data_IF_624526787880
#
_entry.id   IF_624526787880
#
_cell.length_a   1.000
_cell.length_b   1.000
_cell.length_c   1.000
_cell.angle_alpha   90.00
_cell.angle_beta   90.00
_cell.angle_gamma   90.00
#
_symmetry.space_group_name_H-M   'P 1'
#
loop_
_entity.id
_entity.type
_entity.pdbx_description
1 polymer ?
#
# COMPACT_ATOMS: atom_id res chain seq x y z
N UNK A 1 30.95 -14.23 10.32
CA UNK A 1 29.30 -14.27 10.78
C UNK A 1 29.01 -12.85 9.98
N UNK A 2 28.32 -13.22 8.91
CA UNK A 2 27.91 -11.46 8.29
C UNK A 2 26.69 -10.96 8.74
N UNK A 3 26.78 -9.96 9.40
CA UNK A 3 25.39 -8.98 9.85
C UNK A 3 25.44 -8.25 8.67
N UNK A 4 23.65 -7.73 8.95
CA UNK A 4 23.34 -7.19 8.08
C UNK A 4 24.01 -5.26 8.59
N UNK A 5 24.15 -4.71 7.22
CA UNK A 5 24.53 -3.13 7.50
C UNK A 5 23.51 -2.21 8.55
N UNK A 6 21.91 -2.38 8.20
CA UNK A 6 21.09 -2.32 9.03
C UNK A 6 21.15 -2.57 10.51
N UNK A 7 21.59 -3.57 11.08
CA UNK A 7 21.91 -4.49 12.16
C UNK A 7 22.96 -4.00 13.11
N UNK A 8 24.35 -3.83 12.07
CA UNK A 8 24.89 -3.27 12.58
C UNK A 8 25.05 -1.78 13.11
N UNK A 9 24.80 -1.27 12.27
CA UNK A 9 24.06 0.15 12.18
C UNK A 9 23.52 0.73 13.77
N UNK A 10 22.51 -0.05 13.68
CA UNK A 10 21.46 -0.16 15.03
C UNK A 10 21.92 -0.17 15.98
N UNK A 11 22.84 -1.26 16.57
CA UNK A 11 23.64 -1.33 17.44
C UNK A 11 24.73 -0.56 18.17
N UNK A 12 25.30 0.01 16.54
CA UNK A 12 26.84 1.10 17.09
C UNK A 12 25.52 2.56 17.08
N UNK A 13 24.53 2.47 16.72
CA UNK A 13 23.76 3.95 17.33
C UNK A 13 23.58 3.49 18.49
N UNK A 14 23.04 2.60 19.48
CA UNK A 14 23.14 2.80 20.63
C UNK A 14 23.80 2.80 21.80
N UNK A 15 24.98 2.47 21.22
CA UNK A 15 26.54 2.42 21.61
C UNK A 15 27.17 3.79 21.67
N UNK A 16 27.39 4.26 20.59
CA UNK A 16 27.50 5.95 20.33
C UNK A 16 27.01 6.60 20.90
N UNK A 17 27.53 7.97 21.23
CA UNK A 17 26.56 9.32 21.34
C UNK A 17 25.10 9.17 20.36
N UNK A 18 24.03 9.78 20.41
CA UNK A 18 23.79 10.77 21.83
C UNK A 18 23.42 9.31 22.75
N UNK A 19 23.12 7.98 22.64
CA UNK A 19 22.78 7.32 23.77
C UNK A 19 23.69 6.59 24.73
N UNK A 20 25.35 6.55 24.69
CA UNK A 20 25.89 6.12 25.24
C UNK A 20 26.06 4.56 25.82
N UNK A 21 25.04 3.67 25.47
CA UNK A 21 24.67 2.74 26.22
C UNK A 21 25.95 1.65 26.29
N UNK A 22 26.18 0.73 27.73
CA UNK A 22 27.08 -0.24 27.82
C UNK A 22 27.01 -1.18 27.03
N UNK A 23 28.53 -1.37 26.24
CA UNK A 23 28.52 -2.35 25.74
C UNK A 23 28.09 -3.71 26.20
N UNK A 24 28.18 -4.07 27.00
CA UNK A 24 27.76 -5.32 27.67
C UNK A 24 25.79 -5.44 27.92
N UNK A 25 25.41 -4.62 28.58
CA UNK A 25 24.07 -4.35 28.43
C UNK A 25 23.66 -4.15 26.79
N UNK A 26 24.45 -3.61 25.72
CA UNK A 26 23.28 -3.87 24.32
C UNK A 26 24.13 -4.89 23.68
N UNK A 27 24.93 -6.05 24.13
CA UNK A 27 25.70 -7.04 23.68
C UNK A 27 24.24 -8.25 24.51
N UNK A 28 24.07 -8.20 25.92
CA UNK A 28 22.90 -8.88 25.94
C UNK A 28 21.44 -8.96 25.71
N UNK A 29 20.98 -8.12 25.52
CA UNK A 29 19.65 -7.48 24.74
C UNK A 29 19.77 -7.60 22.87
N UNK A 30 20.53 -7.56 22.61
CA UNK A 30 20.74 -8.41 20.92
C UNK A 30 21.07 -9.50 20.61
N UNK A 31 22.01 -10.29 21.91
CA UNK A 31 22.63 -11.78 21.39
C UNK A 31 23.35 -11.46 20.82
N UNK A 32 24.42 -10.94 20.74
CA UNK A 32 25.43 -11.18 20.17
C UNK A 32 27.20 -10.90 21.00
N UNK A 33 27.88 -11.43 20.31
CA UNK A 33 29.18 -11.64 21.51
C UNK A 33 30.11 -10.00 21.68
N UNK A 34 30.39 -9.41 22.72
CA UNK A 34 30.89 -8.20 23.30
C UNK A 34 31.75 -7.63 22.01
N UNK A 35 32.92 -8.85 21.95
CA UNK A 35 34.00 -9.08 20.85
C UNK A 35 33.25 -8.82 19.33
N UNK A 36 32.07 -8.66 18.79
CA UNK A 36 31.63 -8.74 18.09
C UNK A 36 31.67 -6.81 17.87
N UNK A 37 30.91 -6.26 18.76
CA UNK A 37 30.63 -4.98 19.03
C UNK A 37 31.86 -3.91 18.59
N UNK A 38 32.71 -4.99 19.49
CA UNK A 38 33.92 -3.97 19.56
C UNK A 38 35.05 -3.94 18.28
N UNK A 39 34.67 -5.02 17.56
CA UNK A 39 35.41 -5.37 16.18
C UNK A 39 34.95 -4.10 15.34
N UNK A 40 33.47 -3.69 15.32
CA UNK A 40 32.78 -2.65 14.48
C UNK A 40 33.27 -1.77 15.08
N UNK A 41 33.25 -0.88 15.89
CA UNK A 41 34.01 0.19 16.86
C UNK A 41 35.04 0.14 16.36
N UNK A 42 35.94 -0.90 16.33
CA UNK A 42 37.57 -0.59 15.80
C UNK A 42 37.33 -0.66 14.05
N UNK A 43 36.49 -0.99 13.52
CA UNK A 43 36.33 -1.10 12.15
C UNK A 43 36.31 1.12 11.84
N UNK A 44 34.98 1.31 12.56
CA UNK A 44 34.47 2.61 12.83
C UNK A 44 35.74 3.78 12.54
N UNK A 45 36.25 3.65 14.39
CA UNK A 45 37.77 4.40 14.80
C UNK A 45 38.53 4.03 13.42
N UNK A 46 38.85 3.38 12.65
CA UNK A 46 39.97 2.96 11.66
C UNK A 46 39.45 4.35 9.98
N UNK A 47 38.51 4.45 10.42
CA UNK A 47 37.57 4.82 8.92
C UNK A 47 37.61 4.00 8.00
N UNK A 48 37.34 2.75 8.20
CA UNK A 48 36.84 1.71 7.25
C UNK A 48 35.52 0.97 7.57
N UNK A 49 34.36 1.93 8.17
CA UNK A 49 33.27 1.81 8.54
C UNK A 49 32.72 2.73 8.64
N UNK A 50 31.86 3.59 7.98
CA UNK A 50 31.07 4.81 8.04
C UNK A 50 29.64 4.43 8.53
N UNK A 51 28.92 4.91 9.61
CA UNK A 51 27.64 4.84 10.39
C UNK A 51 27.04 5.84 9.57
N UNK A 52 26.92 4.94 7.41
CA UNK A 52 25.62 6.05 7.02
C UNK A 52 24.40 5.83 7.73
N UNK A 53 23.91 7.20 8.18
CA UNK A 53 22.51 7.39 7.99
C UNK A 53 21.65 7.23 6.99
N UNK A 54 22.02 6.48 5.72
CA UNK A 54 21.51 6.34 4.20
C UNK A 54 20.50 4.80 4.77
N UNK A 55 19.20 5.39 5.07
CA UNK A 55 17.82 5.10 4.33
C UNK A 55 17.70 3.76 3.78
N UNK A 56 17.70 3.12 4.97
CA UNK A 56 16.83 1.78 4.98
C UNK A 56 15.33 2.18 6.00
N UNK A 57 14.72 2.28 5.01
CA UNK A 57 13.00 2.26 5.02
C UNK A 57 12.92 1.70 6.85
N UNK A 58 12.27 1.89 7.77
CA UNK A 58 11.56 1.55 9.19
C UNK A 58 10.98 -0.08 8.45
N UNK A 59 11.15 -0.71 8.86
CA UNK A 59 10.42 -2.17 8.92
C UNK A 59 9.21 -2.38 8.59
N UNK A 60 8.90 -1.21 9.20
CA UNK A 60 7.07 -0.90 9.46
C UNK A 60 6.90 0.42 8.04
N UNK A 61 7.81 0.77 7.34
CA UNK A 61 7.55 1.35 6.14
C UNK A 61 7.50 1.07 5.27
N UNK A 62 8.06 -0.67 5.07
CA UNK A 62 8.31 -1.20 3.73
C UNK A 62 7.21 -1.55 2.85
N UNK A 63 7.15 -1.58 1.83
CA UNK A 63 5.90 -1.73 1.40
C UNK A 63 5.35 -3.19 1.57
N UNK A 64 3.81 -2.82 0.94
CA UNK A 64 3.12 -4.31 1.18
C UNK A 64 3.94 -5.29 0.45
N UNK A 65 3.85 -4.99 -0.89
CA UNK A 65 4.70 -6.38 -1.98
C UNK A 65 6.07 -6.48 -1.44
N UNK A 66 6.61 -5.69 -0.41
CA UNK A 66 7.90 -6.30 -0.19
C UNK A 66 8.31 -7.30 1.39
N UNK A 67 7.04 -6.16 2.31
CA UNK A 67 6.50 -7.35 3.23
C UNK A 67 5.81 -8.51 2.84
N UNK A 68 5.31 -8.98 1.50
CA UNK A 68 4.80 -10.52 1.26
C UNK A 68 5.88 -11.34 0.79
N UNK A 69 6.80 -10.38 -0.28
CA UNK A 69 8.60 -11.31 -0.52
C UNK A 69 9.05 -12.03 0.42
N UNK A 70 9.08 -10.96 1.61
CA UNK A 70 9.90 -11.26 3.05
C UNK A 70 9.12 -12.60 3.63
N UNK A 71 8.16 -12.62 3.57
CA UNK A 71 7.22 -13.62 4.31
C UNK A 71 7.42 -14.94 3.38
N UNK A 72 7.19 -15.01 1.36
CA UNK A 72 7.49 -15.78 1.04
C UNK A 72 8.48 -16.67 1.46
N UNK A 73 9.61 -15.95 1.28
CA UNK A 73 11.09 -16.01 1.39
C UNK A 73 11.50 -17.12 2.83
N UNK A 74 10.42 -16.22 3.73
CA UNK A 74 10.60 -16.74 5.47
C UNK A 74 10.33 -18.02 5.72
N UNK A 75 8.72 -18.31 4.38
CA UNK A 75 8.47 -19.97 4.70
C UNK A 75 9.35 -21.03 3.89
N UNK A 76 10.23 -20.46 3.11
CA UNK A 76 11.63 -21.27 2.66
C UNK A 76 12.30 -21.93 3.32
N UNK A 77 12.98 -21.08 4.06
CA UNK A 77 13.79 -21.36 5.09
C UNK A 77 13.35 -22.13 6.02
N UNK A 78 14.74 -22.98 6.64
CA UNK A 78 14.22 -24.64 7.24
C UNK A 78 14.40 -23.54 8.89
N UNK A 79 13.64 -24.30 9.96
CA UNK A 79 13.73 -23.56 11.03
C UNK A 79 14.75 -23.63 11.82
N UNK A 80 15.71 -24.20 11.53
CA UNK A 80 17.11 -23.80 11.80
C UNK A 80 17.82 -22.98 11.72
N UNK A 81 17.66 -22.00 10.63
CA UNK A 81 18.25 -20.92 9.60
C UNK A 81 17.70 -19.59 9.63
N UNK A 82 16.16 -19.76 10.65
CA UNK A 82 15.20 -18.79 10.58
C UNK A 82 15.76 -17.76 11.35
N UNK A 83 16.27 -17.99 12.60
CA UNK A 83 17.33 -17.00 13.48
C UNK A 83 18.24 -16.35 12.73
N UNK A 84 18.92 -16.77 11.70
CA UNK A 84 20.24 -16.47 11.10
C UNK A 84 19.53 -15.66 10.02
N UNK A 85 18.09 -16.03 9.24
CA UNK A 85 17.68 -15.25 8.44
C UNK A 85 17.15 -14.03 8.52
N UNK A 86 16.66 -13.72 9.64
CA UNK A 86 16.17 -13.03 10.26
C UNK A 86 17.17 -11.61 10.90
N UNK A 87 18.20 -12.44 11.28
CA UNK A 87 19.37 -11.24 11.53
C UNK A 87 20.34 -10.37 10.59
N UNK A 88 19.78 -11.37 9.09
CA UNK A 88 20.27 -11.14 8.01
C UNK A 88 19.81 -9.86 7.18
N UNK A 89 18.63 -10.23 7.90
CA UNK A 89 17.51 -9.17 6.54
C UNK A 89 17.15 -7.89 8.06
N UNK A 90 17.47 -7.91 9.29
CA UNK A 90 17.37 -7.26 10.32
C UNK A 90 15.84 -7.15 10.95
N UNK A 91 15.27 -8.42 10.50
CA UNK A 91 13.91 -8.74 11.39
C UNK A 91 13.98 -9.08 12.72
N UNK A 92 13.08 -8.83 13.41
CA UNK A 92 12.21 -9.78 14.38
C UNK A 92 11.13 -10.71 14.26
N UNK A 93 11.12 -11.62 14.93
CA UNK A 93 9.94 -12.87 14.72
C UNK A 93 8.72 -12.36 14.99
N UNK A 94 8.54 -10.74 15.74
CA UNK A 94 7.18 -10.39 15.89
C UNK A 94 6.71 -9.89 14.37
N UNK A 95 7.88 -9.08 13.45
CA UNK A 95 7.70 -8.80 12.31
C UNK A 95 6.88 -9.25 11.45
N UNK A 96 7.27 -10.65 11.28
CA UNK A 96 6.73 -11.54 10.57
C UNK A 96 5.29 -11.86 10.72
N UNK A 97 4.76 -11.67 12.54
CA UNK A 97 3.75 -12.36 12.45
C UNK A 97 2.71 -10.92 11.69
N UNK A 98 3.30 -9.51 12.74
CA UNK A 98 2.99 -8.36 12.27
C UNK A 98 2.44 -8.62 10.24
N UNK A 99 3.75 -9.03 9.88
CA UNK A 99 3.09 -8.43 8.34
C UNK A 99 1.89 -9.62 8.06
N UNK A 100 1.51 -10.87 8.29
CA UNK A 100 0.47 -11.41 8.11
C UNK A 100 -0.43 -10.78 8.37
N UNK A 101 -0.60 -10.14 9.11
CA UNK A 101 -1.95 -9.89 10.15
C UNK A 101 -2.08 -8.55 8.92
N UNK A 102 -1.20 -7.51 8.87
CA UNK A 102 -1.41 -6.19 7.87
C UNK A 102 -1.27 -7.21 6.82
N UNK A 103 -1.09 -7.97 5.81
CA UNK A 103 -1.72 -8.78 4.70
C UNK A 103 -3.22 -8.88 4.82
N UNK A 104 -3.30 -9.57 5.84
CA UNK A 104 -4.54 -10.21 5.62
C UNK A 104 -5.92 -9.16 5.99
N UNK A 105 -5.91 -8.19 6.88
CA UNK A 105 -6.50 -7.13 6.99
C UNK A 105 -6.84 -6.58 5.86
N UNK A 106 -5.38 -5.91 4.69
CA UNK A 106 -5.78 -5.40 3.67
C UNK A 106 -6.37 -5.91 3.04
N UNK A 107 -5.94 -7.43 2.83
CA UNK A 107 -7.09 -7.99 2.03
C UNK A 107 -8.42 -7.65 2.18
N UNK A 108 -8.67 -8.13 3.49
CA UNK A 108 -10.34 -8.33 3.53
C UNK A 108 -11.00 -6.89 3.83
N UNK A 109 -10.43 -5.65 4.01
CA UNK A 109 -10.25 -4.37 4.01
C UNK A 109 -10.53 -3.93 2.72
N UNK A 110 -9.77 -3.83 1.82
CA UNK A 110 -9.70 -3.50 0.16
C UNK A 110 -10.63 -4.23 -0.85
N UNK A 111 -10.83 -5.44 -0.68
CA UNK A 111 -12.60 -6.18 -0.65
C UNK A 111 -13.58 -5.60 -0.37
N UNK A 112 -13.68 -5.57 0.73
CA UNK A 112 -15.18 -4.82 1.45
C UNK A 112 -15.41 -3.17 1.17
N UNK A 113 -14.30 -2.86 0.84
CA UNK A 113 -14.53 -1.46 0.37
C UNK A 113 -14.69 -1.52 -1.13
N UNK A 114 -14.13 -2.32 -1.60
CA UNK A 114 -14.35 -2.22 -3.10
C UNK A 114 -16.02 -2.79 -3.68
N UNK A 115 -15.80 -3.71 -3.00
CA UNK A 115 -17.65 -4.31 -3.30
C UNK A 115 -18.65 -3.26 -2.83
N UNK A 116 -18.43 -2.30 -1.87
CA UNK A 116 -19.34 -0.97 -0.93
C UNK A 116 -19.36 -0.04 -2.54
N UNK A 117 -18.22 0.11 -2.92
CA UNK A 117 -18.07 1.24 -4.28
C UNK A 117 -18.78 0.55 -5.33
N UNK A 118 -18.57 -0.33 -6.05
CA UNK A 118 -19.31 -0.83 -6.69
C UNK A 118 -20.54 -1.13 -6.98
N UNK A 119 -21.37 -1.14 -6.18
CA UNK A 119 -23.06 -1.26 -5.09
C UNK A 119 -23.00 0.05 -5.48
N UNK A 120 -22.41 1.11 -4.95
CA UNK A 120 -22.88 2.52 -4.85
C UNK A 120 -23.20 3.12 -6.36
N UNK A 121 -22.07 2.67 -6.99
CA UNK A 121 -21.65 3.11 -8.77
C UNK A 121 -22.88 2.66 -9.15
N UNK A 122 -23.03 0.85 -9.21
CA UNK A 122 -24.38 1.04 -9.95
C UNK A 122 -25.65 0.98 -9.51
N UNK A 123 -26.00 1.71 -8.33
CA UNK A 123 -27.49 2.85 -7.58
C UNK A 123 -26.98 3.48 -8.29
N UNK A 124 -25.81 4.49 -8.97
CA UNK A 124 -25.93 5.73 -9.49
C UNK A 124 -26.45 5.27 -10.73
N UNK A 125 -25.77 4.67 -11.62
CA UNK A 125 -25.60 4.32 -12.56
C UNK A 125 -27.09 3.92 -13.08
N UNK A 126 -28.38 3.24 -12.19
CA UNK A 126 -29.48 2.34 -12.27
C UNK A 126 -30.52 4.02 -11.86
N UNK A 127 -29.96 4.71 -11.59
CA UNK A 127 -30.57 6.04 -11.45
C UNK A 127 -30.87 7.27 -12.21
N UNK A 128 -28.95 7.11 -12.98
CA UNK A 128 -29.11 7.93 -14.47
C UNK A 128 -29.64 7.26 -15.20
N UNK A 129 -30.03 5.91 -15.84
CA UNK A 129 -30.66 5.44 -16.44
C UNK A 129 -31.58 5.84 -16.76
N UNK A 130 -33.10 5.39 -15.41
CA UNK A 130 -34.08 6.18 -15.70
C UNK A 130 -34.11 7.69 -15.49
N UNK A 131 -33.06 8.35 -15.36
CA UNK A 131 -33.13 9.81 -15.39
C UNK A 131 -33.13 9.88 -17.60
N UNK A 132 -31.97 8.95 -17.33
CA UNK A 132 -32.25 9.37 -19.11
C UNK A 132 -33.53 9.06 -20.28
N UNK A 133 -33.98 7.56 -19.60
CA UNK A 133 -35.70 7.23 -19.92
C UNK A 133 -36.60 8.14 -20.04
N UNK A 134 -36.64 8.80 -18.64
CA UNK A 134 -37.60 10.00 -18.54
C UNK A 134 -37.91 11.41 -19.90
N UNK A 135 -36.05 11.71 -19.79
CA UNK A 135 -36.17 13.07 -20.38
C UNK A 135 -36.33 12.89 -21.95
N UNK A 136 -36.09 10.95 -22.36
CA UNK A 136 -35.90 10.89 -23.79
C UNK A 136 -37.42 10.85 -24.22
N UNK A 137 -38.33 9.89 -22.93
CA UNK A 137 -39.42 10.10 -23.65
C UNK A 137 -40.46 11.60 -23.73
N UNK A 138 -39.95 12.12 -22.92
CA UNK A 138 -40.73 14.07 -22.44
C UNK A 138 -39.97 14.65 -23.93
N UNK A 139 -39.13 14.08 -24.40
CA UNK A 139 -38.22 14.80 -25.48
C UNK A 139 -39.26 14.09 -26.97
N UNK A 140 -39.52 13.04 -26.91
CA UNK A 140 -39.82 12.54 -27.90
C UNK A 140 -41.64 13.34 -27.90
N UNK A 141 -42.02 13.37 -26.77
CA UNK A 141 -43.59 14.20 -27.01
C UNK A 141 -43.36 14.97 -27.20
N UNK A 142 -42.27 16.54 -27.23
CA UNK A 142 -41.79 17.66 -27.83
C UNK A 142 -41.60 17.36 -29.26
N UNK A 143 -41.02 16.29 -29.57
CA UNK A 143 -41.24 15.79 -31.24
C UNK A 143 -41.94 15.81 -31.80
N UNK A 144 -42.97 15.08 -31.04
CA UNK A 144 -44.59 14.89 -31.66
C UNK A 144 -44.79 15.47 -31.95
N UNK A 145 -45.32 16.83 -30.71
CA UNK A 145 -46.49 17.94 -30.76
C UNK A 145 -45.43 18.98 -31.81
N UNK A 146 -44.65 18.88 -31.76
CA UNK A 146 -43.73 20.18 -32.62
C UNK A 146 -43.74 19.25 -34.36
N UNK A 147 -43.56 18.08 -34.48
CA UNK A 147 -44.01 17.42 -35.92
C UNK A 147 -45.91 17.64 -36.21
N UNK A 148 -46.74 17.34 -35.65
CA UNK A 148 -47.62 17.27 -35.64
C UNK A 148 -48.23 19.34 -35.76
N UNK A 149 -47.79 20.26 -34.98
CA UNK A 149 -48.11 21.65 -34.95
C UNK A 149 -47.54 21.64 -37.00
N UNK A 150 -46.43 21.49 -36.79
CA UNK A 150 -45.81 21.78 -38.22
C UNK A 150 -46.31 20.87 -39.65
N UNK A 151 -47.13 20.12 -39.85
CA UNK A 151 -48.12 19.02 -40.32
C UNK A 151 -49.32 19.96 -40.52
N UNK A 152 -49.99 20.75 -39.17
CA UNK A 152 -51.14 21.22 -39.30
C UNK A 152 -50.71 23.07 -40.40
N UNK A 153 -49.71 23.54 -39.97
CA UNK A 153 -49.04 24.47 -40.28
C UNK A 153 -49.23 24.61 -41.87
N UNK A 154 -48.51 23.23 -42.36
CA UNK A 154 -48.24 23.35 -43.86
C UNK A 154 -49.65 22.84 -44.65
N UNK A 155 -50.75 21.86 -43.89
CA UNK A 155 -51.96 22.23 -44.45
C UNK A 155 -52.59 22.92 -44.70
N UNK A 156 -52.32 24.36 -43.96
CA UNK A 156 -53.34 25.73 -43.99
C UNK A 156 -53.01 26.65 -45.04
N UNK A 157 -51.24 26.54 -44.49
CA UNK A 157 -50.37 27.37 -45.86
C UNK A 157 -50.70 26.99 -47.41
N UNK A 158 -50.96 25.52 -47.95
CA UNK A 158 -51.64 24.87 -49.33
C UNK A 158 -52.54 25.70 -49.03
N UNK A 159 -53.71 25.46 -48.16
CA UNK A 159 -55.04 26.17 -48.46
C UNK A 159 -54.93 27.38 -49.03
N UNK A 160 -54.00 28.28 -48.12
CA UNK A 160 -54.05 30.07 -48.87
C UNK A 160 -53.51 29.93 -50.34
N UNK A 161 -52.75 29.51 -51.09
CA UNK A 161 -52.27 29.42 -52.15
C UNK A 161 -53.31 28.72 -53.24
N UNK A 162 -54.04 27.90 -52.97
CA UNK A 162 -55.42 27.64 -53.76
C UNK A 162 -56.49 28.14 -54.30
N UNK A 163 -56.52 29.28 -53.73
CA UNK A 163 -57.67 30.33 -54.15
C UNK A 163 -57.26 31.32 -55.18
#
# INVERSE_FOLDING_TARGET
MKYSKSFRNSILKKVLPPENRSIASVAKEAGIAVVTINSWLAKLKNGKLTVEQDGDIPVNDRSMKEKLDLLLEHQKIPEERKGEWLRQKGLHSEHISLFKQELSTHMTDTSNAKDKRIRELEKQLKAKDKELVRKDSALAEVVAILTLKKKLDSKYRNTDEDE
#
